data_IF_666926369450
#
_entry.id   IF_666926369450
#
_cell.length_a   1.000
_cell.length_b   1.000
_cell.length_c   1.000
_cell.angle_alpha   90.00
_cell.angle_beta   90.00
_cell.angle_gamma   90.00
#
_symmetry.space_group_name_H-M   'P 1'
#
loop_
_entity.id
_entity.type
_entity.pdbx_description
1 polymer ?
#
# COMPACT_ATOMS: atom_id res chain seq x y z
N UNK A 1 3.99 9.64 -4.14
CA UNK A 1 3.45 9.21 -5.43
C UNK A 1 1.84 9.65 -5.82
N UNK A 2 0.85 9.15 -5.25
CA UNK A 2 -0.31 10.13 -5.34
C UNK A 2 -0.71 11.43 -5.60
N UNK A 3 0.15 12.26 -4.43
CA UNK A 3 0.55 13.58 -4.39
C UNK A 3 0.62 13.94 -5.62
N UNK A 4 2.25 13.30 -6.37
CA UNK A 4 2.57 14.14 -7.74
C UNK A 4 1.26 13.71 -8.64
N UNK A 5 0.50 12.72 -8.93
CA UNK A 5 0.07 12.54 -9.54
C UNK A 5 -1.29 13.77 -9.63
N UNK A 6 -1.48 13.64 -8.50
CA UNK A 6 -2.68 15.13 -8.63
C UNK A 6 -2.15 16.61 -8.79
N UNK A 7 -0.65 16.70 -8.53
CA UNK A 7 -0.43 17.75 -9.17
C UNK A 7 0.13 17.98 -10.64
N UNK A 8 0.47 16.63 -11.52
CA UNK A 8 0.48 16.77 -12.78
C UNK A 8 1.85 16.43 -12.92
N UNK A 9 2.72 16.13 -11.98
CA UNK A 9 4.31 15.55 -11.64
C UNK A 9 4.75 14.38 -12.43
N UNK A 10 3.95 13.76 -13.23
CA UNK A 10 4.03 12.03 -13.57
C UNK A 10 4.13 12.35 -15.22
N UNK A 11 5.67 12.28 -14.97
CA UNK A 11 5.48 11.83 -16.90
C UNK A 11 5.08 10.90 -17.67
N UNK A 12 4.51 11.52 -18.92
CA UNK A 12 3.69 10.61 -19.49
C UNK A 12 1.78 9.42 -18.57
N UNK A 13 1.86 10.13 -17.47
CA UNK A 13 0.44 9.74 -16.95
C UNK A 13 -0.34 10.67 -16.43
N UNK A 14 -1.64 10.55 -17.41
CA UNK A 14 -2.51 12.09 -17.36
C UNK A 14 -4.12 11.68 -17.27
N UNK A 15 -4.10 10.50 -16.55
CA UNK A 15 -5.30 9.66 -15.99
C UNK A 15 -5.57 10.30 -14.47
N UNK A 16 -5.23 10.96 -14.20
CA UNK A 16 -5.51 11.08 -12.43
C UNK A 16 -5.46 10.01 -11.64
N UNK A 17 -5.69 10.17 -10.58
CA UNK A 17 -5.83 9.18 -8.96
C UNK A 17 -6.73 8.18 -9.03
N UNK A 18 -7.90 8.73 -9.47
CA UNK A 18 -9.10 7.96 -10.07
C UNK A 18 -9.53 6.31 -10.86
N UNK A 19 -8.40 6.18 -11.52
CA UNK A 19 -8.22 5.01 -12.18
C UNK A 19 -7.43 3.69 -10.57
N UNK A 20 -6.34 4.77 -9.89
CA UNK A 20 -5.81 3.83 -9.43
C UNK A 20 -6.58 2.93 -7.91
N UNK A 21 -6.69 1.48 -8.19
CA UNK A 21 -7.13 0.88 -7.05
C UNK A 21 -6.42 0.58 -5.93
N UNK A 22 -6.77 0.12 -4.61
CA UNK A 22 -5.91 -0.96 -3.82
C UNK A 22 -6.31 -2.12 -3.42
N UNK A 23 -5.47 -3.07 -4.00
CA UNK A 23 -5.68 -4.63 -3.46
C UNK A 23 -5.20 -4.62 -1.94
N UNK A 24 -6.11 -4.85 -1.19
CA UNK A 24 -5.80 -4.98 0.32
C UNK A 24 -5.65 -6.45 1.18
N UNK A 25 -4.39 -6.30 1.80
CA UNK A 25 -3.67 -7.82 2.39
C UNK A 25 -3.72 -7.63 3.86
N UNK A 26 -3.57 -8.79 4.75
CA UNK A 26 -2.81 -8.44 5.72
C UNK A 26 -1.53 -9.44 6.06
N UNK A 27 -0.60 -9.09 6.53
CA UNK A 27 0.80 -9.83 6.69
C UNK A 27 0.79 -11.35 7.21
N UNK A 28 -0.57 -11.48 8.33
CA UNK A 28 -1.27 -12.51 8.65
C UNK A 28 -1.82 -13.66 7.61
N UNK A 29 -2.00 -13.41 6.86
CA UNK A 29 -2.61 -13.88 5.70
C UNK A 29 -1.50 -14.14 4.62
N UNK A 30 -0.57 -13.68 4.36
CA UNK A 30 0.94 -14.28 3.74
C UNK A 30 1.51 -14.82 4.28
N UNK A 31 1.85 -15.05 5.51
CA UNK A 31 2.42 -15.60 6.77
C UNK A 31 1.49 -16.71 6.79
N UNK A 32 -0.07 -16.68 6.72
CA UNK A 32 -0.68 -18.33 6.86
C UNK A 32 -0.46 -19.70 5.58
N UNK A 33 -0.10 -18.43 4.23
CA UNK A 33 -0.17 -19.32 3.26
C UNK A 33 1.68 -19.42 2.72
N UNK A 34 2.10 -19.40 3.67
CA UNK A 34 3.79 -19.74 3.77
C UNK A 34 4.38 -19.07 2.50
N UNK A 35 4.02 -17.81 2.14
CA UNK A 35 4.74 -16.77 1.17
C UNK A 35 5.72 -16.41 1.91
N UNK A 36 7.23 -16.46 1.00
CA UNK A 36 8.29 -15.62 1.61
C UNK A 36 8.24 -14.16 1.79
N UNK A 37 8.37 -13.51 2.46
CA UNK A 37 7.98 -12.06 2.79
C UNK A 37 9.26 -11.41 3.48
N UNK A 38 9.74 -10.34 3.27
CA UNK A 38 10.36 -9.44 3.97
C UNK A 38 9.42 -7.58 4.27
N UNK A 39 9.95 -7.14 5.10
CA UNK A 39 9.08 -5.89 5.30
C UNK A 39 10.55 -4.95 6.02
N UNK A 40 10.58 -3.88 5.98
CA UNK A 40 11.68 -2.52 6.05
C UNK A 40 10.75 -1.95 6.97
N UNK A 41 11.84 -1.64 7.83
CA UNK A 41 11.13 -0.13 8.72
C UNK A 41 11.03 1.29 8.21
N UNK A 42 11.51 1.20 6.77
CA UNK A 42 11.90 2.31 6.59
C UNK A 42 11.74 2.40 4.72
N UNK A 43 12.51 2.94 3.97
CA UNK A 43 12.72 2.91 2.48
C UNK A 43 14.02 2.30 2.00
N UNK A 44 13.02 1.30 1.54
CA UNK A 44 14.65 -0.26 1.52
C UNK A 44 15.95 0.21 0.52
N UNK A 45 15.96 0.97 -0.35
CA UNK A 45 17.18 1.57 -0.74
C UNK A 45 17.91 2.24 0.42
N UNK A 46 17.72 2.78 1.36
CA UNK A 46 18.72 3.43 2.22
C UNK A 46 18.93 2.99 3.18
N UNK A 47 20.50 3.39 3.14
CA UNK A 47 21.82 2.83 3.94
C UNK A 47 21.02 2.42 5.45
N UNK A 48 20.24 3.11 6.18
CA UNK A 48 19.75 2.92 7.15
C UNK A 48 18.59 2.04 7.45
N UNK A 49 18.07 1.43 6.37
CA UNK A 49 16.90 0.70 6.45
C UNK A 49 17.47 -1.06 6.87
N UNK A 50 16.62 -1.16 7.59
CA UNK A 50 16.67 -2.74 8.05
C UNK A 50 15.73 -3.97 7.45
N UNK A 51 15.63 -4.93 7.68
CA UNK A 51 14.67 -5.82 6.97
C UNK A 51 14.47 -6.97 8.02
N UNK A 52 13.70 -7.22 7.68
CA UNK A 52 12.41 -7.93 8.79
C UNK A 52 11.82 -9.06 7.92
N UNK A 53 11.82 -10.68 8.57
CA UNK A 53 11.02 -11.33 7.73
C UNK A 53 10.41 -12.51 9.02
N UNK A 54 10.01 -12.03 10.09
CA UNK A 54 9.20 -12.55 10.99
C UNK A 54 7.62 -11.69 11.62
N UNK A 55 6.80 -11.22 11.68
CA UNK A 55 5.92 -10.79 11.82
C UNK A 55 6.07 -10.23 13.61
N UNK A 56 6.93 -10.68 13.95
CA UNK A 56 7.09 -10.60 15.40
C UNK A 56 7.73 -9.02 15.37
N UNK A 57 8.78 -8.90 14.53
CA UNK A 57 9.13 -7.51 14.52
C UNK A 57 8.49 -6.19 13.78
N UNK A 58 7.23 -6.84 13.85
CA UNK A 58 6.42 -5.84 13.31
C UNK A 58 6.30 -4.30 14.15
N UNK A 59 6.92 -4.37 15.61
CA UNK A 59 7.26 -3.38 16.64
C UNK A 59 8.03 -2.36 15.87
N UNK A 60 9.03 -2.59 14.80
CA UNK A 60 10.06 -1.78 14.05
C UNK A 60 9.31 -0.85 13.60
N UNK A 61 8.35 -1.10 12.63
CA UNK A 61 7.73 -0.32 12.20
C UNK A 61 7.00 0.99 12.85
N UNK A 62 7.33 2.18 12.19
CA UNK A 62 7.18 3.26 13.05
C UNK A 62 5.46 3.79 12.83
N UNK A 63 4.42 3.17 13.64
CA UNK A 63 3.18 3.20 13.49
C UNK A 63 2.78 4.43 13.57
N UNK A 64 3.01 5.34 14.27
CA UNK A 64 2.75 6.67 14.19
C UNK A 64 2.79 7.81 13.20
N UNK A 65 4.24 7.09 12.85
CA UNK A 65 4.87 7.97 11.41
C UNK A 65 3.75 7.11 10.30
N UNK A 66 2.75 6.12 10.35
CA UNK A 66 2.35 5.60 9.56
C UNK A 66 0.51 6.10 9.41
N UNK A 67 0.54 6.64 10.55
CA UNK A 67 -0.63 7.30 10.96
C UNK A 67 -0.81 8.90 10.45
N UNK A 68 0.55 9.42 10.39
CA UNK A 68 0.24 10.94 10.73
C UNK A 68 0.19 11.27 9.24
N UNK A 69 -0.89 12.47 9.27
CA UNK A 69 -0.86 13.29 8.34
C UNK A 69 0.50 14.09 7.63
N UNK A 70 1.24 14.57 8.52
CA UNK A 70 2.88 15.12 7.86
C UNK A 70 3.35 14.17 8.52
N UNK A 71 4.34 14.15 7.91
CA UNK A 71 5.61 12.73 7.42
C UNK A 71 6.99 13.71 7.02
N UNK A 72 6.77 15.45 6.63
CA UNK A 72 7.83 16.14 6.33
C UNK A 72 8.85 15.70 7.73
N UNK A 73 10.20 15.64 7.40
CA UNK A 73 11.35 15.92 8.32
C UNK A 73 11.29 17.02 8.96
N UNK A 74 11.69 16.98 10.28
CA UNK A 74 11.85 18.20 11.15
C UNK A 74 13.54 18.20 11.72
N UNK A 75 13.41 19.74 12.58
CA UNK A 75 14.58 19.47 13.16
C UNK A 75 14.99 18.07 14.65
N UNK A 76 13.86 18.26 14.96
CA UNK A 76 14.23 17.48 15.85
C UNK A 76 13.68 16.03 15.76
N UNK A 77 13.47 15.79 14.37
CA UNK A 77 13.33 14.33 14.07
C UNK A 77 13.28 14.29 11.91
N UNK A 78 14.46 13.76 11.66
CA UNK A 78 15.03 14.00 10.16
C UNK A 78 14.99 12.63 9.33
N UNK A 79 14.13 11.74 9.74
CA UNK A 79 14.01 10.11 9.31
C UNK A 79 12.83 10.37 9.24
N UNK A 80 11.88 10.94 9.27
CA UNK A 80 10.20 10.86 9.33
C UNK A 80 9.78 10.29 7.78
N UNK A 81 10.37 10.78 6.54
CA UNK A 81 10.20 10.59 5.89
C UNK A 81 11.21 9.34 4.79
N UNK A 82 11.65 9.05 5.57
CA UNK A 82 12.57 7.17 5.30
C UNK A 82 11.67 6.17 5.69
N UNK A 83 11.08 6.33 7.28
CA UNK A 83 10.37 5.83 7.89
C UNK A 83 8.86 5.64 7.62
N UNK A 84 8.25 6.55 6.90
CA UNK A 84 6.92 6.54 6.33
C UNK A 84 6.90 5.58 4.83
N UNK A 85 7.61 5.57 4.44
CA UNK A 85 8.34 4.33 2.94
C UNK A 85 8.57 3.29 3.46
N UNK A 86 8.32 2.90 4.57
CA UNK A 86 8.31 1.37 4.82
C UNK A 86 7.49 0.46 3.85
N UNK A 87 8.16 -0.81 3.30
CA UNK A 87 7.66 -1.98 2.68
C UNK A 87 7.60 -2.93 3.14
N UNK A 88 6.56 -3.71 2.59
CA UNK A 88 6.01 -5.33 2.88
C UNK A 88 6.13 -5.66 1.51
N UNK A 89 7.52 -6.68 1.29
CA UNK A 89 7.21 -7.26 0.22
C UNK A 89 7.25 -8.55 -0.23
N UNK A 90 6.32 -8.88 -0.55
CA UNK A 90 6.23 -10.58 -0.83
C UNK A 90 7.17 -11.23 -1.94
N UNK A 91 7.99 -12.09 -1.88
CA UNK A 91 8.61 -12.84 -3.11
C UNK A 91 7.96 -13.16 -4.10
N UNK A 92 8.22 -12.71 -5.75
CA UNK A 92 7.35 -13.30 -6.83
C UNK A 92 6.56 -13.12 -6.95
N UNK A 93 5.38 -13.53 -6.34
CA UNK A 93 3.91 -13.40 -6.29
C UNK A 93 3.28 -13.46 -5.34
N UNK A 94 1.71 -12.68 -5.01
CA UNK A 94 1.06 -13.10 -4.08
C UNK A 94 -0.51 -13.21 -4.68
N UNK A 95 -0.71 -14.33 -4.24
CA UNK A 95 -2.08 -14.75 -5.36
C UNK A 95 -2.98 -13.95 -4.79
N UNK A 96 -4.36 -14.13 -5.64
CA UNK A 96 -5.74 -13.46 -5.38
C UNK A 96 -5.94 -13.43 -4.09
N UNK A 97 -6.23 -15.04 -3.60
CA UNK A 97 -7.11 -15.16 -2.53
C UNK A 97 -6.06 -14.21 -1.20
N UNK A 98 -5.10 -13.89 -1.37
CA UNK A 98 -4.14 -13.25 0.06
C UNK A 98 -4.85 -11.94 0.30
N UNK A 99 -5.76 -11.29 -0.92
CA UNK A 99 -6.47 -9.47 -1.06
C UNK A 99 -7.65 -10.32 -0.11
N UNK A 100 -7.99 -9.27 0.92
CA UNK A 100 -9.29 -9.45 1.59
C UNK A 100 -10.73 -8.38 1.15
N UNK A 101 -10.10 -7.39 -0.16
CA UNK A 101 -10.80 -6.43 -0.23
C UNK A 101 -9.98 -5.28 -1.16
N UNK A 102 -10.90 -4.12 -2.22
CA UNK A 102 -10.26 -3.46 -3.24
C UNK A 102 -11.24 -2.15 -2.86
N UNK A 103 -10.18 -1.22 -2.48
CA UNK A 103 -10.40 0.22 -2.41
C UNK A 103 -10.10 0.87 -3.45
N UNK A 104 -11.28 1.58 -3.73
CA UNK A 104 -11.11 2.55 -5.37
C UNK A 104 -12.16 4.10 -4.78
N UNK A 105 -11.66 5.01 -5.94
CA UNK A 105 -11.68 6.06 -5.67
C UNK A 105 -13.55 6.62 -5.60
N UNK A 106 -14.29 6.23 -6.46
CA UNK A 106 -16.08 6.57 -6.37
C UNK A 106 -16.64 5.62 -7.00
N UNK A 107 -17.93 5.46 -7.51
CA UNK A 107 -18.89 4.79 -7.40
C UNK A 107 -18.32 4.05 -9.01
N UNK A 108 -18.01 5.03 -10.57
CA UNK A 108 -17.83 4.75 -11.45
C UNK A 108 -16.55 3.49 -11.51
N UNK A 109 -15.73 3.87 -10.91
CA UNK A 109 -14.46 2.73 -10.51
C UNK A 109 -14.83 1.46 -9.94
N UNK A 110 -15.93 1.11 -8.89
CA UNK A 110 -16.61 0.28 -8.04
C UNK A 110 -17.20 -0.29 -9.23
N UNK A 111 -18.29 0.14 -9.61
CA UNK A 111 -19.07 -1.11 -11.11
C UNK A 111 -17.87 -1.19 -11.94
N UNK A 112 -16.73 -1.03 -12.40
CA UNK A 112 -16.20 -1.30 -13.02
C UNK A 112 -15.25 -2.89 -12.99
N UNK A 113 -14.90 -2.44 -11.61
CA UNK A 113 -13.86 -3.55 -10.65
C UNK A 113 -14.90 -4.36 -10.89
N UNK A 114 -16.40 -4.34 -10.34
CA UNK A 114 -17.35 -5.28 -9.96
C UNK A 114 -17.56 -6.13 -10.99
N UNK A 115 -17.64 -5.47 -12.13
CA UNK A 115 -17.91 -6.36 -13.37
C UNK A 115 -16.83 -7.32 -13.77
N UNK A 116 -15.61 -6.42 -13.52
CA UNK A 116 -14.18 -7.44 -14.03
C UNK A 116 -14.19 -8.85 -13.15
N UNK A 117 -14.70 -8.33 -11.54
CA UNK A 117 -14.55 -9.97 -10.65
C UNK A 117 -15.30 -10.84 -10.78
N UNK A 118 -16.85 -9.95 -11.36
CA UNK A 118 -17.85 -11.22 -12.04
C UNK A 118 -17.38 -11.69 -12.79
N UNK A 119 -17.02 -11.18 -13.78
CA UNK A 119 -16.04 -11.83 -15.48
C UNK A 119 -15.31 -13.11 -14.73
N UNK A 120 -14.29 -12.84 -13.51
CA UNK A 120 -13.67 -14.07 -12.96
C UNK A 120 -13.78 -14.66 -12.07
N UNK A 121 -15.62 -14.64 -11.64
CA UNK A 121 -15.96 -15.32 -10.90
C UNK A 121 -14.98 -15.36 -9.43
N UNK A 122 -14.54 -13.84 -8.95
CA UNK A 122 -14.03 -13.71 -7.77
C UNK A 122 -14.76 -13.02 -7.13
N UNK A 123 -15.41 -13.43 -5.70
CA UNK A 123 -15.74 -12.75 -4.58
C UNK A 123 -14.74 -12.12 -3.70
N UNK A 124 -14.68 -10.56 -3.66
CA UNK A 124 -13.95 -9.79 -3.05
C UNK A 124 -14.50 -8.79 -2.80
N UNK A 125 -14.93 -8.18 -1.65
CA UNK A 125 -15.25 -6.67 -1.54
C UNK A 125 -14.60 -5.15 -2.04
N UNK A 126 -15.35 -4.76 -3.04
CA UNK A 126 -15.37 -3.25 -3.11
C UNK A 126 -15.35 -2.53 -2.29
N UNK A 127 -14.72 -1.17 -2.52
CA UNK A 127 -15.27 -0.18 -1.36
C UNK A 127 -14.98 1.11 -1.84
N UNK A 128 -15.37 2.15 -1.90
CA UNK A 128 -15.13 3.62 -1.50
C UNK A 128 -14.19 3.96 -0.60
N UNK A 129 -13.12 4.14 -1.18
CA UNK A 129 -12.09 4.42 0.05
C UNK A 129 -11.30 5.97 -0.72
N UNK A 130 -12.20 7.12 -1.39
CA UNK A 130 -11.79 8.29 -1.38
C UNK A 130 -11.43 8.57 -0.94
N UNK A 131 -11.05 8.92 0.64
CA UNK A 131 -10.20 9.22 1.70
C UNK A 131 -8.86 9.03 1.82
N UNK A 132 -8.28 7.75 0.54
CA UNK A 132 -6.76 7.58 0.48
C UNK A 132 -6.67 7.94 -0.17
N UNK A 133 -7.28 8.98 -0.98
CA UNK A 133 -6.98 9.84 -2.81
C UNK A 133 -6.27 11.06 -2.19
N UNK A 134 -5.45 11.91 -2.22
CA UNK A 134 -5.36 13.57 -2.34
C UNK A 134 -6.76 14.72 -3.21
#
# INVERSE_FOLDING_TARGET
MLYSITKGNVDGYADGQKPIIYLVSKPVIIKKKSLPFCFTDGHGIMAFTDYFNDLKDLDKVDWDIMKATYWMDTEQDNDRRRRRMAEFLVYNFVPFECFIGIGVYNDDYKEKVELLLKEFSLDIPVKLKSNWYY
#
